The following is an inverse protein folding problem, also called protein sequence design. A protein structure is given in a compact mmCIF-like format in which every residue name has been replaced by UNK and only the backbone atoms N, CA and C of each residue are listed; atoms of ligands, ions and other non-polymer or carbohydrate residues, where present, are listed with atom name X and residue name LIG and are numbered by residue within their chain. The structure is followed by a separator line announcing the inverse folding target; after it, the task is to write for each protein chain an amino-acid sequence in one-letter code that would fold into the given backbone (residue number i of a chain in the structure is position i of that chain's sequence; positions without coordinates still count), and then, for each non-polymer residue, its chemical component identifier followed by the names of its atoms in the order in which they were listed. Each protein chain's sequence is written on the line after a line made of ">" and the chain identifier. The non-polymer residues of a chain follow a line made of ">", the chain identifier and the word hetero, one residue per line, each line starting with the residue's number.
data_IF_004015506062
#
_entry.id   IF_004015506062
#
_cell.length_a   1.000
_cell.length_b   1.000
_cell.length_c   1.000
_cell.angle_alpha   90.00
_cell.angle_beta   90.00
_cell.angle_gamma   90.00
#
_symmetry.space_group_name_H-M   'P 1'
#
loop_
_entity.id
_entity.type
_entity.pdbx_description
1 polymer ?
#
# COMPACT_ATOMS: atom_id res chain seq x y z
N UNK A 1 -50.60 31.43 -29.48
CA UNK A 1 -50.34 30.79 -30.56
C UNK A 1 -49.48 29.65 -30.56
N UNK A 2 -49.51 28.90 -31.67
CA UNK A 2 -49.35 27.26 -31.72
C UNK A 2 -47.49 27.32 -32.18
N UNK A 3 -47.14 26.06 -31.59
CA UNK A 3 -46.94 24.86 -32.35
C UNK A 3 -46.51 24.09 -31.12
N UNK A 4 -46.83 22.51 -31.22
CA UNK A 4 -46.19 21.68 -31.81
C UNK A 4 -45.06 21.25 -31.80
N UNK A 5 -44.57 20.16 -31.15
CA UNK A 5 -44.85 18.81 -31.95
C UNK A 5 -45.08 17.18 -31.04
N UNK A 6 -46.27 16.66 -30.94
CA UNK A 6 -45.78 15.66 -30.27
C UNK A 6 -45.51 14.55 -31.37
N UNK A 7 -44.38 13.55 -30.36
CA UNK A 7 -44.28 12.26 -31.07
C UNK A 7 -43.85 11.25 -30.20
N UNK A 8 -44.38 10.76 -29.53
CA UNK A 8 -44.15 8.63 -29.06
C UNK A 8 -43.27 8.08 -29.23
N UNK A 9 -42.33 7.17 -28.30
CA UNK A 9 -41.85 6.62 -28.44
C UNK A 9 -42.21 4.56 -29.12
N UNK A 10 -41.07 4.35 -30.20
CA UNK A 10 -41.26 3.34 -30.65
C UNK A 10 -40.79 2.45 -30.42
N UNK A 11 -41.65 1.60 -30.28
CA UNK A 11 -40.85 -0.33 -29.34
C UNK A 11 -39.51 -0.87 -30.54
N UNK A 12 -38.04 -1.22 -29.60
CA UNK A 12 -37.28 -1.44 -30.30
C UNK A 12 -37.36 -3.03 -29.81
N UNK A 13 -37.13 -3.52 -31.47
CA UNK A 13 -37.65 -4.95 -31.58
C UNK A 13 -36.18 -5.53 -31.19
N UNK A 14 -36.56 -6.83 -30.03
CA UNK A 14 -34.94 -7.74 -29.91
C UNK A 14 -35.04 -8.50 -31.10
N UNK A 15 -33.78 -7.88 -31.32
CA UNK A 15 -32.58 -8.81 -32.13
C UNK A 15 -31.44 -10.02 -31.62
N UNK A 16 -32.70 -10.77 -31.45
CA UNK A 16 -31.90 -12.27 -31.32
C UNK A 16 -30.62 -12.28 -32.41
N UNK A 17 -29.44 -12.00 -32.03
CA UNK A 17 -28.64 -12.25 -32.81
C UNK A 17 -28.07 -14.27 -32.37
N UNK A 18 -28.90 -15.07 -33.50
CA UNK A 18 -28.33 -16.21 -33.29
C UNK A 18 -26.46 -16.89 -33.89
N UNK A 19 -26.03 -17.70 -31.99
CA UNK A 19 -24.37 -17.94 -32.37
C UNK A 19 -24.64 -18.95 -33.03
N UNK A 20 -24.07 -19.19 -34.06
CA UNK A 20 -23.12 -20.51 -34.76
C UNK A 20 -22.83 -21.36 -33.83
N UNK A 21 -22.36 -22.65 -33.57
CA UNK A 21 -22.40 -23.64 -32.68
C UNK A 21 -21.31 -24.08 -33.49
N UNK A 22 -20.60 -23.98 -32.62
CA UNK A 22 -18.73 -24.49 -32.53
C UNK A 22 -18.79 -26.27 -32.74
N UNK A 23 -18.35 -26.91 -33.94
CA UNK A 23 -17.80 -28.57 -33.72
C UNK A 23 -17.09 -29.07 -32.14
N UNK A 24 -18.02 -29.72 -31.60
CA UNK A 24 -17.02 -30.69 -30.30
C UNK A 24 -16.06 -31.84 -31.55
N UNK A 25 -14.77 -31.72 -31.32
CA UNK A 25 -13.84 -32.60 -31.98
C UNK A 25 -13.78 -33.81 -30.85
N UNK A 26 -14.18 -34.97 -30.78
CA UNK A 26 -13.42 -35.80 -29.90
C UNK A 26 -12.69 -36.63 -30.00
N UNK A 27 -11.32 -36.24 -29.57
CA UNK A 27 -9.97 -36.99 -29.55
C UNK A 27 -10.34 -38.71 -29.28
N UNK A 28 -10.47 -39.61 -29.75
CA UNK A 28 -10.12 -41.53 -29.63
C UNK A 28 -8.52 -41.55 -29.97
N UNK A 29 -8.35 -41.52 -28.64
CA UNK A 29 -6.69 -42.70 -28.34
C UNK A 29 -7.48 -44.22 -28.82
N UNK A 30 -5.86 -43.75 -30.21
CA UNK A 30 -6.04 -44.94 -30.61
C UNK A 30 -4.93 -46.41 -29.65
N UNK A 31 -5.34 -47.28 -29.22
CA UNK A 31 -4.77 -48.75 -28.94
C UNK A 31 -3.61 -49.20 -29.68
N UNK A 32 -2.34 -48.81 -29.17
CA UNK A 32 -1.23 -48.98 -29.44
C UNK A 32 -0.49 -50.93 -28.97
N UNK A 33 -0.80 -52.08 -29.72
CA UNK A 33 -0.07 -53.20 -29.12
C UNK A 33 0.98 -52.77 -29.63
N UNK A 34 2.04 -52.60 -28.63
CA UNK A 34 3.73 -52.75 -29.28
C UNK A 34 4.52 -53.69 -28.65
N UNK A 35 4.59 -54.72 -29.28
CA UNK A 35 5.45 -56.30 -28.76
C UNK A 35 7.01 -56.00 -28.82
N UNK A 36 7.42 -56.35 -27.43
CA UNK A 36 8.77 -55.76 -26.82
C UNK A 36 9.47 -57.55 -27.39
N UNK A 37 10.29 -57.05 -28.23
CA UNK A 37 11.62 -57.08 -28.51
C UNK A 37 12.64 -57.22 -27.06
N UNK A 38 12.86 -58.72 -26.83
CA UNK A 38 13.74 -58.62 -24.89
C UNK A 38 15.55 -58.50 -25.92
N UNK A 39 16.11 -57.58 -25.74
CA UNK A 39 17.40 -57.12 -26.04
C UNK A 39 17.78 -57.32 -24.55
N UNK A 40 18.69 -58.79 -24.30
CA UNK A 40 19.25 -58.63 -23.00
C UNK A 40 20.69 -58.03 -22.83
N UNK A 41 20.50 -57.05 -22.13
CA UNK A 41 21.97 -56.30 -22.02
C UNK A 41 22.11 -56.10 -20.27
N UNK A 42 23.17 -56.36 -20.32
CA UNK A 42 23.06 -56.84 -18.02
C UNK A 42 23.28 -55.37 -17.82
N UNK A 43 21.91 -54.85 -16.93
CA UNK A 43 21.82 -53.60 -16.41
C UNK A 43 22.28 -54.63 -14.90
N UNK A 44 23.34 -53.84 -14.27
CA UNK A 44 23.65 -53.61 -12.78
C UNK A 44 22.26 -52.86 -12.21
N UNK A 45 21.69 -52.89 -11.00
CA UNK A 45 20.77 -52.33 -10.30
C UNK A 45 21.70 -51.08 -9.32
N UNK A 46 21.71 -50.25 -9.99
CA UNK A 46 21.85 -48.68 -9.38
C UNK A 46 21.13 -48.60 -7.58
N UNK A 47 21.94 -49.02 -6.83
CA UNK A 47 20.87 -48.60 -5.49
C UNK A 47 20.99 -47.06 -5.54
N UNK A 48 20.15 -46.91 -5.52
CA UNK A 48 19.90 -45.12 -4.98
C UNK A 48 20.22 -45.23 -3.33
N UNK A 49 20.59 -43.99 -3.17
CA UNK A 49 20.80 -44.07 -1.80
C UNK A 49 19.70 -44.19 -1.10
N UNK A 50 19.69 -45.11 0.41
CA UNK A 50 18.03 -44.68 0.98
C UNK A 50 18.09 -43.07 1.13
N UNK A 51 16.76 -42.99 0.41
CA UNK A 51 16.24 -41.21 0.73
C UNK A 51 15.57 -41.56 2.45
N UNK A 52 16.80 -40.92 2.84
CA UNK A 52 16.48 -40.44 4.63
C UNK A 52 14.74 -39.85 4.69
N UNK A 53 14.15 -40.57 5.17
CA UNK A 53 12.74 -40.17 5.08
C UNK A 53 12.60 -38.43 6.05
N UNK A 54 12.45 -37.57 4.95
CA UNK A 54 12.22 -36.15 5.86
C UNK A 54 11.04 -36.36 6.66
N UNK A 55 11.47 -36.24 8.35
CA UNK A 55 10.21 -36.54 9.18
C UNK A 55 9.52 -35.56 9.67
N UNK A 56 8.47 -35.82 8.47
CA UNK A 56 7.50 -35.32 8.37
C UNK A 56 6.39 -35.21 9.64
N UNK A 57 7.27 -33.78 10.79
CA UNK A 57 6.19 -33.72 12.23
C UNK A 57 4.67 -33.69 11.90
N UNK A 58 4.24 -34.71 12.23
CA UNK A 58 2.97 -34.58 12.28
C UNK A 58 2.42 -33.89 13.84
N UNK A 59 1.62 -32.65 13.49
CA UNK A 59 1.02 -32.28 14.86
C UNK A 59 -0.14 -32.55 14.66
N UNK A 60 -0.59 -33.41 15.96
CA UNK A 60 -2.03 -33.84 16.32
C UNK A 60 -2.84 -32.69 17.37
N UNK A 61 -2.27 -31.52 17.58
CA UNK A 61 -3.08 -31.12 18.79
C UNK A 61 -4.46 -30.28 18.53
N UNK A 62 -5.41 -30.04 19.24
CA UNK A 62 -6.28 -29.67 19.35
C UNK A 62 -6.47 -28.11 18.51
N UNK A 63 -7.15 -27.69 17.26
CA UNK A 63 -7.02 -26.26 16.83
C UNK A 63 -7.72 -25.20 17.37
N UNK A 64 -6.92 -24.15 17.48
CA UNK A 64 -7.36 -23.16 18.79
C UNK A 64 -7.43 -21.37 17.49
N UNK A 65 -7.86 -20.98 18.38
CA UNK A 65 -7.84 -19.74 17.88
C UNK A 65 -6.51 -19.01 18.12
N UNK A 66 -5.88 -18.55 17.48
CA UNK A 66 -4.82 -17.29 18.04
C UNK A 66 -4.75 -16.50 17.78
N UNK A 67 -5.21 -15.40 16.81
CA UNK A 67 -5.68 -14.10 16.96
C UNK A 67 -6.61 -14.29 15.93
N UNK A 68 -7.43 -12.81 16.30
CA UNK A 68 -8.49 -12.24 15.47
C UNK A 68 -8.70 -10.91 15.67
N UNK A 69 -9.31 -10.49 14.47
CA UNK A 69 -9.87 -9.09 14.22
C UNK A 69 -10.94 -9.25 13.54
N UNK A 70 -11.27 -7.82 13.10
CA UNK A 70 -12.54 -7.87 12.07
C UNK A 70 -12.62 -6.42 11.96
N UNK A 71 -13.21 -5.79 11.01
CA UNK A 71 -13.82 -4.43 10.50
C UNK A 71 -14.15 -4.10 9.44
N UNK A 72 -14.69 -2.70 9.27
CA UNK A 72 -15.02 -2.38 7.81
C UNK A 72 -13.68 -1.75 6.84
N UNK A 73 -13.34 -2.64 5.97
CA UNK A 73 -12.14 -1.43 4.98
C UNK A 73 -12.96 -0.61 3.72
N UNK A 74 -12.32 0.11 3.48
CA UNK A 74 -12.06 0.95 2.46
C UNK A 74 -13.30 1.86 2.74
N UNK A 75 -13.79 2.92 3.62
CA UNK A 75 -14.81 3.78 3.65
C UNK A 75 -14.47 4.84 2.66
N UNK A 76 -15.09 5.45 1.73
CA UNK A 76 -14.83 6.05 0.67
C UNK A 76 -15.57 7.41 1.26
N UNK A 77 -14.66 8.67 1.69
CA UNK A 77 -15.96 9.96 2.22
C UNK A 77 -15.37 11.10 1.96
N UNK A 78 -16.05 11.80 1.11
CA UNK A 78 -16.15 13.60 1.14
C UNK A 78 -16.64 14.14 1.82
N UNK A 79 -15.94 14.93 2.62
CA UNK A 79 -16.23 16.44 3.39
C UNK A 79 -16.31 17.25 2.18
N UNK A 80 -17.22 18.09 2.53
CA UNK A 80 -17.00 19.27 2.08
C UNK A 80 -16.75 20.32 3.18
N UNK A 81 -16.59 20.88 3.34
CA UNK A 81 -16.49 22.10 4.52
C UNK A 81 -17.32 23.81 3.90
N UNK A 82 -18.48 23.77 3.96
CA UNK A 82 -19.06 25.29 3.34
C UNK A 82 -19.47 26.13 4.50
N UNK A 83 -18.68 26.73 5.46
CA UNK A 83 -19.36 27.52 5.99
C UNK A 83 -19.03 28.86 5.69
N UNK A 84 -18.04 29.43 4.24
CA UNK A 84 -18.01 30.37 3.67
C UNK A 84 -18.19 29.84 1.97
N UNK A 85 -18.22 31.22 1.29
CA UNK A 85 -18.85 30.80 0.03
C UNK A 85 -17.23 29.66 -0.88
N UNK A 86 -16.21 30.04 0.19
CA UNK A 86 -15.07 29.46 -0.37
C UNK A 86 -14.94 28.21 0.36
N UNK A 87 -15.64 27.17 -0.32
CA UNK A 87 -15.57 25.37 0.21
C UNK A 87 -13.93 24.71 0.25
N UNK A 88 -14.17 24.22 1.59
CA UNK A 88 -12.84 23.15 1.23
C UNK A 88 -13.38 21.62 1.29
N UNK A 89 -12.54 21.19 0.89
CA UNK A 89 -12.49 19.35 0.46
C UNK A 89 -11.49 18.64 1.46
N UNK A 90 -12.45 17.33 1.95
CA UNK A 90 -11.02 16.29 2.66
C UNK A 90 -11.91 15.17 1.73
N UNK A 91 -11.43 14.09 1.08
CA UNK A 91 -11.31 13.09 0.41
C UNK A 91 -10.69 11.70 0.62
N UNK A 92 -11.10 10.76 1.13
CA UNK A 92 -10.87 10.00 2.50
C UNK A 92 -10.82 8.64 2.24
N UNK A 93 -9.97 7.81 2.32
CA UNK A 93 -10.27 6.43 2.35
C UNK A 93 -10.25 5.24 3.87
N UNK A 94 -11.35 5.27 4.35
CA UNK A 94 -11.44 4.87 5.75
C UNK A 94 -11.28 3.45 6.20
N UNK A 95 -10.39 2.63 6.88
CA UNK A 95 -10.26 1.42 6.94
C UNK A 95 -10.22 1.04 8.53
N UNK A 96 -11.37 0.44 9.56
CA UNK A 96 -11.87 0.25 10.50
C UNK A 96 -11.05 -1.15 11.32
N UNK A 97 -10.47 -1.32 11.99
CA UNK A 97 -10.25 -2.65 12.41
C UNK A 97 -10.55 -2.92 14.03
N UNK A 98 -11.19 -3.92 14.48
CA UNK A 98 -11.49 -3.95 15.99
C UNK A 98 -10.84 -5.65 16.47
N UNK A 99 -10.46 -5.53 17.89
CA UNK A 99 -9.42 -6.86 18.33
C UNK A 99 -10.27 -6.34 19.69
N UNK A 100 -10.52 -7.85 20.26
CA UNK A 100 -10.97 -8.01 21.42
C UNK A 100 -11.51 -9.60 21.97
N UNK A 101 -12.50 -9.48 22.98
CA UNK A 101 -13.12 -10.92 23.27
C UNK A 101 -14.29 -11.00 21.70
N UNK A 102 -13.81 -11.96 21.02
CA UNK A 102 -14.47 -12.12 20.17
C UNK A 102 -14.74 -13.46 20.04
N UNK A 103 -14.09 -14.28 20.27
CA UNK A 103 -13.41 -15.90 20.26
C UNK A 103 -15.28 -16.56 19.76
N UNK A 104 -16.28 -16.57 20.78
CA UNK A 104 -17.16 -16.98 20.62
C UNK A 104 -17.90 -16.68 19.05
N UNK A 105 -18.05 -15.41 18.46
CA UNK A 105 -17.98 -15.21 17.28
C UNK A 105 -17.61 -16.89 16.13
N UNK A 106 -16.27 -16.85 16.15
CA UNK A 106 -15.59 -17.81 15.80
C UNK A 106 -15.88 -19.32 16.24
N UNK A 107 -15.77 -19.36 16.90
CA UNK A 107 -16.17 -21.06 17.28
C UNK A 107 -17.22 -21.40 17.67
N UNK A 108 -18.21 -21.10 18.49
CA UNK A 108 -19.34 -20.97 18.15
C UNK A 108 -20.88 -20.07 17.42
N UNK A 109 -20.37 -19.50 17.05
CA UNK A 109 -21.10 -18.31 15.73
C UNK A 109 -21.71 -17.41 16.76
N UNK A 110 -21.41 -16.91 18.17
CA UNK A 110 -22.43 -15.96 18.71
C UNK A 110 -21.89 -14.57 18.66
N UNK A 111 -22.81 -14.13 18.15
CA UNK A 111 -22.46 -12.77 17.35
C UNK A 111 -23.00 -11.51 18.86
N UNK A 112 -22.73 -11.65 20.08
CA UNK A 112 -23.26 -11.23 20.56
C UNK A 112 -22.55 -9.88 21.11
N UNK A 113 -21.55 -9.97 21.13
CA UNK A 113 -20.30 -8.96 21.52
C UNK A 113 -19.58 -8.25 20.06
N UNK A 114 -20.48 -9.12 18.81
CA UNK A 114 -19.84 -8.26 17.47
C UNK A 114 -20.73 -7.09 17.37
N UNK A 115 -19.90 -6.09 17.35
CA UNK A 115 -20.19 -4.64 16.89
C UNK A 115 -20.17 -4.75 15.41
N UNK A 116 -21.31 -4.25 14.24
CA UNK A 116 -21.65 -5.01 13.17
C UNK A 116 -20.42 -3.96 12.28
N UNK A 117 -19.89 -4.42 11.25
CA UNK A 117 -19.10 -3.69 10.31
C UNK A 117 -19.95 -2.59 9.62
N UNK A 118 -21.13 -3.06 9.59
CA UNK A 118 -22.45 -1.69 8.83
C UNK A 118 -22.30 -0.56 9.67
N UNK A 119 -22.12 -0.32 11.64
CA UNK A 119 -22.25 -0.12 12.04
C UNK A 119 -20.65 0.80 12.16
N UNK A 120 -20.02 0.44 12.02
CA UNK A 120 -18.40 1.04 11.88
C UNK A 120 -18.16 2.29 10.75
N UNK A 121 -18.90 1.51 10.04
CA UNK A 121 -18.69 2.57 8.61
C UNK A 121 -19.82 3.90 9.16
N UNK A 122 -21.32 3.39 9.76
CA UNK A 122 -22.11 4.52 10.23
C UNK A 122 -21.17 5.05 10.92
N UNK A 123 -20.21 4.94 11.96
CA UNK A 123 -19.88 5.78 12.75
C UNK A 123 -18.37 6.30 12.14
N UNK A 124 -17.39 5.77 11.12
CA UNK A 124 -17.01 6.82 10.84
C UNK A 124 -17.22 8.11 9.36
N UNK A 125 -18.81 7.72 8.70
CA UNK A 125 -19.31 8.81 8.25
C UNK A 125 -19.90 9.92 9.31
N UNK A 126 -20.25 9.15 10.61
CA UNK A 126 -20.69 10.49 11.38
C UNK A 126 -19.53 11.63 12.12
N UNK A 127 -18.60 10.67 12.00
CA UNK A 127 -17.11 10.85 12.81
C UNK A 127 -16.74 12.05 11.38
N UNK A 128 -16.68 11.77 10.40
CA UNK A 128 -16.31 12.73 9.37
C UNK A 128 -16.58 14.13 9.50
N UNK A 129 -17.91 13.94 10.10
CA UNK A 129 -18.91 15.17 10.42
C UNK A 129 -18.71 15.96 11.75
N UNK A 130 -18.31 15.54 13.17
CA UNK A 130 -18.81 15.71 14.46
C UNK A 130 -17.43 14.62 14.65
N UNK A 131 -16.64 14.62 14.91
CA UNK A 131 -15.62 15.71 15.47
C UNK A 131 -15.08 16.99 14.30
N UNK A 132 -15.35 15.90 12.87
CA UNK A 132 -14.22 16.70 11.81
C UNK A 132 -13.37 15.38 11.04
N UNK A 133 -13.24 15.84 9.90
CA UNK A 133 -12.52 15.12 9.16
C UNK A 133 -11.08 15.64 8.65
N UNK A 134 -10.35 16.60 9.66
CA UNK A 134 -9.31 17.25 9.58
C UNK A 134 -8.60 17.81 11.11
N UNK A 135 -7.77 17.37 11.30
CA UNK A 135 -6.46 16.91 10.69
C UNK A 135 -6.97 15.13 10.03
N UNK A 136 -6.07 14.15 9.44
CA UNK A 136 -6.94 12.97 9.34
C UNK A 136 -6.13 12.35 10.44
N UNK A 137 -5.13 12.76 11.37
CA UNK A 137 -4.76 12.13 12.23
C UNK A 137 -5.18 11.85 13.75
N UNK A 138 -6.13 13.53 14.01
CA UNK A 138 -6.79 13.97 14.78
C UNK A 138 -8.25 12.97 15.18
N UNK A 139 -9.19 12.79 13.53
CA UNK A 139 -10.12 12.48 13.17
C UNK A 139 -10.10 10.56 13.43
N UNK A 140 -9.10 10.24 13.20
CA UNK A 140 -8.34 9.02 13.29
C UNK A 140 -8.39 8.08 14.70
N UNK A 141 -7.73 9.15 15.73
CA UNK A 141 -7.79 9.51 17.10
C UNK A 141 -8.91 9.38 17.74
N UNK A 142 -10.18 9.87 16.92
CA UNK A 142 -11.33 10.12 17.60
C UNK A 142 -12.13 8.89 17.51
N UNK A 143 -11.85 8.27 16.35
CA UNK A 143 -13.17 7.47 15.57
C UNK A 143 -12.12 5.86 16.43
N UNK A 144 -10.69 5.97 16.79
CA UNK A 144 -9.92 4.62 17.21
C UNK A 144 -10.31 4.52 18.82
N UNK A 145 -10.80 5.84 19.15
CA UNK A 145 -10.64 6.22 20.95
C UNK A 145 -12.13 5.84 21.16
N UNK A 146 -13.24 6.34 20.31
CA UNK A 146 -14.92 5.77 20.58
C UNK A 146 -14.35 4.53 20.55
N UNK A 147 -14.05 3.65 19.73
CA UNK A 147 -14.34 2.14 19.68
C UNK A 147 -14.01 1.35 20.95
N UNK A 148 -12.57 1.81 21.58
CA UNK A 148 -11.90 1.37 22.39
C UNK A 148 -12.68 1.86 24.18
N UNK A 149 -13.43 2.85 24.02
CA UNK A 149 -14.04 3.39 25.12
C UNK A 149 -15.38 3.44 24.98
N UNK A 150 -15.88 3.23 23.94
CA UNK A 150 -17.58 3.06 24.30
C UNK A 150 -17.71 1.84 24.26
N UNK A 151 -17.04 0.83 23.49
CA UNK A 151 -17.65 -0.84 22.65
C UNK A 151 -16.90 -1.64 23.75
N UNK A 152 -17.48 -2.32 24.89
CA UNK A 152 -16.77 -3.01 26.00
C UNK A 152 -15.93 -4.06 25.42
N UNK A 153 -16.89 -4.96 24.47
CA UNK A 153 -15.34 -6.12 23.85
C UNK A 153 -14.31 -5.79 23.44
N UNK A 154 -14.30 -4.40 23.05
CA UNK A 154 -12.71 -3.88 21.87
C UNK A 154 -12.12 -3.71 22.85
N UNK A 155 -10.88 -4.24 22.45
CA UNK A 155 -9.17 -3.83 23.71
C UNK A 155 -8.18 -2.89 22.74
N UNK A 156 -8.68 -2.72 21.65
CA UNK A 156 -7.67 -2.62 20.84
C UNK A 156 -8.46 -2.11 19.46
N UNK A 157 -8.48 -0.79 18.83
CA UNK A 157 -9.52 -0.20 17.24
C UNK A 157 -7.81 0.58 16.48
N UNK A 158 -7.51 -0.12 15.21
CA UNK A 158 -6.68 0.41 14.57
C UNK A 158 -7.87 1.21 13.11
N UNK A 159 -7.40 2.62 13.40
CA UNK A 159 -8.25 3.13 12.05
C UNK A 159 -7.09 3.74 11.09
N UNK A 160 -7.06 3.13 9.62
CA UNK A 160 -6.79 3.37 8.47
C UNK A 160 -7.04 4.70 7.88
N UNK A 161 -6.12 5.37 7.50
CA UNK A 161 -6.83 6.46 6.01
C UNK A 161 -5.70 7.33 5.19
N UNK A 162 -6.19 6.68 3.99
CA UNK A 162 -5.93 7.64 2.82
C UNK A 162 -6.45 8.84 2.41
N UNK A 163 -5.15 10.03 2.33
CA UNK A 163 -5.82 11.42 2.11
C UNK A 163 -5.53 11.73 0.61
N UNK A 164 -6.86 12.11 -0.05
CA UNK A 164 -6.34 11.99 -1.22
C UNK A 164 -6.56 13.69 -1.62
N UNK A 165 -5.16 14.27 -2.33
CA UNK A 165 -5.05 15.50 -2.34
C UNK A 165 -6.04 16.17 -4.04
N UNK A 166 -6.70 17.63 -3.55
CA UNK A 166 -7.34 18.03 -4.65
C UNK A 166 -6.60 19.49 -4.46
N UNK A 167 -6.62 19.81 -5.90
CA UNK A 167 -6.03 21.08 -5.79
C UNK A 167 -7.08 22.69 -6.51
N UNK A 168 -7.11 23.34 -6.23
CA UNK A 168 -8.27 24.29 -6.93
C UNK A 168 -7.82 24.35 -8.21
N UNK A 169 -8.64 24.79 -9.00
CA UNK A 169 -8.97 25.40 -10.64
C UNK A 169 -8.36 27.10 -10.47
N UNK A 170 -7.54 27.24 -11.41
CA UNK A 170 -7.36 28.41 -11.56
C UNK A 170 -8.03 29.44 -12.64
N UNK A 171 -8.99 30.40 -12.69
CA UNK A 171 -9.51 31.09 -13.77
C UNK A 171 -8.70 32.68 -13.74
N UNK A 172 -8.59 33.07 -14.83
CA UNK A 172 -7.90 34.24 -14.91
C UNK A 172 -7.32 34.95 -13.93
N UNK A 173 -6.00 34.14 -13.44
CA UNK A 173 -5.24 34.06 -12.56
C UNK A 173 -5.49 34.04 -11.01
N UNK A 174 -6.63 33.81 -10.47
CA UNK A 174 -7.39 33.27 -9.22
C UNK A 174 -7.86 31.88 -9.16
N UNK A 175 -7.69 31.33 -7.59
CA UNK A 175 -8.41 30.44 -7.94
C UNK A 175 -9.97 30.07 -7.31
N UNK A 176 -10.48 29.09 -7.76
CA UNK A 176 -11.93 29.08 -7.55
C UNK A 176 -12.47 28.76 -6.50
N UNK A 177 -13.44 28.90 -5.64
CA UNK A 177 -13.86 28.44 -4.63
C UNK A 177 -14.47 27.40 -4.30
N UNK A 178 -14.69 26.81 -5.45
CA UNK A 178 -15.33 25.45 -4.85
C UNK A 178 -14.63 24.57 -6.19
N UNK A 179 -14.19 24.08 -6.87
CA UNK A 179 -13.95 23.84 -8.24
C UNK A 179 -12.28 23.12 -8.10
N UNK A 180 -12.06 21.60 -8.14
CA UNK A 180 -10.68 21.57 -7.83
C UNK A 180 -10.55 20.42 -9.20
N UNK A 181 -9.17 20.35 -9.13
CA UNK A 181 -8.86 18.72 -9.66
C UNK A 181 -7.94 18.00 -9.12
N UNK A 182 -8.20 16.84 -9.42
CA UNK A 182 -6.96 15.76 -8.66
C UNK A 182 -5.65 16.02 -8.85
N UNK A 183 -4.71 16.05 -7.81
CA UNK A 183 -3.57 16.24 -7.27
C UNK A 183 -3.03 14.68 -6.65
N UNK A 184 -1.68 14.28 -7.48
CA UNK A 184 -1.33 12.69 -7.44
C UNK A 184 -0.21 12.54 -8.18
N UNK A 185 0.37 11.60 -8.34
CA UNK A 185 -0.03 10.27 -8.15
C UNK A 185 0.13 10.20 -6.33
N UNK A 186 0.61 10.85 -5.88
CA UNK A 186 0.87 10.97 -4.02
C UNK A 186 -0.12 10.53 -2.81
N UNK A 187 -0.44 9.76 -2.31
CA UNK A 187 -1.15 9.41 -1.13
C UNK A 187 -0.92 9.72 0.24
N UNK A 188 -1.47 11.04 1.11
CA UNK A 188 -1.11 11.11 2.60
C UNK A 188 -2.01 9.67 3.21
N UNK A 189 -1.12 8.57 4.42
CA UNK A 189 -1.95 8.49 5.00
C UNK A 189 -1.85 8.47 6.71
N UNK A 190 -3.07 8.13 7.17
CA UNK A 190 -2.85 8.02 8.34
C UNK A 190 -2.91 6.55 8.87
N UNK A 191 -2.07 6.38 9.94
CA UNK A 191 -2.65 4.91 10.58
C UNK A 191 -2.36 5.09 12.10
N UNK A 192 -4.09 5.41 12.73
CA UNK A 192 -3.84 5.02 14.49
C UNK A 192 -4.46 4.07 15.19
N UNK A 193 -3.63 3.22 16.21
CA UNK A 193 -4.06 2.24 17.47
C UNK A 193 -4.07 3.05 18.33
N UNK A 194 -5.11 2.79 19.09
CA UNK A 194 -5.58 2.60 20.35
C UNK A 194 -5.72 1.31 21.03
N UNK A 195 -5.29 1.42 22.21
CA UNK A 195 -5.38 0.57 23.44
C UNK A 195 -5.56 0.22 24.57
N UNK A 196 -6.03 -0.58 25.35
CA UNK A 196 -5.88 -0.48 26.64
C UNK A 196 -7.30 0.23 27.23
N UNK A 197 -7.32 0.08 28.54
CA UNK A 197 -8.59 1.21 29.32
C UNK A 197 -8.45 2.07 30.20
N UNK A 198 -8.72 2.78 30.59
CA UNK A 198 -8.88 3.98 31.58
C UNK A 198 -7.74 4.52 31.71
N UNK A 199 -6.70 5.13 32.75
CA UNK A 199 -5.27 5.26 32.55
C UNK A 199 -4.35 4.40 32.00
N UNK A 200 -4.69 3.26 31.74
CA UNK A 200 -3.73 2.25 30.74
C UNK A 200 -3.79 2.75 29.32
N UNK A 201 -4.60 3.35 29.07
CA UNK A 201 -5.69 3.71 27.10
C UNK A 201 -3.98 4.23 27.15
N UNK A 202 -3.68 4.02 25.87
CA UNK A 202 -2.47 4.47 24.70
C UNK A 202 -2.97 4.71 23.35
N UNK A 203 -2.27 5.77 22.77
CA UNK A 203 -2.68 6.06 21.06
C UNK A 203 -0.87 5.51 20.44
N UNK A 204 -1.07 5.00 19.82
CA UNK A 204 0.08 5.22 18.45
C UNK A 204 -0.34 6.02 17.02
N UNK A 205 0.34 6.61 16.57
CA UNK A 205 0.00 7.48 15.56
C UNK A 205 1.52 6.93 14.65
N UNK A 206 0.91 6.55 12.96
CA UNK A 206 1.69 6.66 12.07
C UNK A 206 1.43 7.67 10.87
N UNK A 207 1.94 8.33 11.01
CA UNK A 207 2.16 9.45 9.45
C UNK A 207 2.61 8.78 8.48
N UNK A 208 2.30 9.33 7.12
CA UNK A 208 3.02 8.67 5.75
C UNK A 208 2.40 8.97 4.70
N UNK A 209 3.11 9.00 3.55
CA UNK A 209 3.31 8.37 1.88
C UNK A 209 3.04 7.49 0.95
N UNK A 210 2.38 7.06 0.21
CA UNK A 210 2.38 6.27 -0.75
C UNK A 210 2.45 6.55 -2.59
N UNK A 211 2.65 6.02 -3.08
CA UNK A 211 2.81 6.38 -4.57
C UNK A 211 3.73 7.11 -4.66
N UNK A 212 4.78 8.21 -4.25
CA UNK A 212 5.27 9.22 -4.14
C UNK A 212 6.34 8.77 -5.33
N UNK A 213 6.50 8.94 -6.64
CA UNK A 213 6.82 8.90 -7.53
C UNK A 213 8.14 9.74 -7.89
N UNK A 214 9.15 9.52 -7.37
CA UNK A 214 10.58 10.33 -7.70
C UNK A 214 11.94 9.85 -8.47
N UNK A 215 12.64 11.07 -9.50
CA UNK A 215 13.42 10.06 -10.47
C UNK A 215 14.23 11.42 -10.27
N UNK A 216 16.02 10.61 -10.73
CA UNK A 216 16.76 11.77 -10.70
C UNK A 216 17.55 10.84 -11.95
N UNK A 217 18.03 11.91 -13.12
CA UNK A 217 18.75 11.16 -13.92
C UNK A 217 20.02 11.00 -14.54
N UNK A 218 20.54 11.70 -13.37
CA UNK A 218 22.18 11.33 -12.98
C UNK A 218 22.53 11.58 -10.94
N UNK A 219 23.91 11.16 -10.63
CA UNK A 219 24.02 11.79 -9.89
C UNK A 219 23.80 10.42 -8.60
N UNK A 220 23.77 9.02 -9.46
CA UNK A 220 23.20 7.96 -8.43
C UNK A 220 24.42 6.42 -9.35
N UNK A 221 24.87 5.65 -8.61
CA UNK A 221 26.00 5.05 -9.28
C UNK A 221 25.73 3.10 -8.56
N UNK A 222 26.29 2.49 -9.06
CA UNK A 222 26.31 1.25 -8.49
C UNK A 222 27.34 0.01 -8.54
N UNK A 223 28.03 0.30 -8.18
CA UNK A 223 29.55 -0.11 -8.22
C UNK A 223 30.51 -1.04 -6.99
N UNK A 224 31.22 -1.64 -6.59
CA UNK A 224 31.72 -2.89 -6.02
C UNK A 224 30.37 -3.63 -5.25
N UNK A 225 29.45 -4.23 -5.64
CA UNK A 225 28.96 -5.39 -5.56
C UNK A 225 29.40 -6.68 -5.67
N UNK A 226 28.94 -7.78 -4.78
CA UNK A 226 29.40 -9.28 -4.60
C UNK A 226 29.15 -9.49 -5.97
N UNK A 227 30.17 -10.66 -6.55
CA UNK A 227 29.78 -11.22 -7.80
C UNK A 227 30.01 -12.75 -7.53
N UNK A 228 28.91 -13.96 -8.32
CA UNK A 228 28.69 -14.91 -7.99
C UNK A 228 28.51 -15.41 -9.65
N UNK A 229 28.43 -16.38 -9.91
CA UNK A 229 28.38 -17.39 -11.35
C UNK A 229 27.34 -16.71 -12.01
N UNK A 230 26.15 -16.01 -11.47
CA UNK A 230 24.45 -15.83 -12.28
C UNK A 230 25.11 -14.17 -12.02
N UNK A 231 26.39 -13.33 -11.65
CA UNK A 231 26.13 -11.87 -11.50
C UNK A 231 26.77 -11.58 -13.03
N UNK A 232 25.85 -11.12 -13.85
CA UNK A 232 25.83 -10.59 -15.59
C UNK A 232 25.64 -8.88 -15.00
N UNK A 233 25.17 -8.01 -13.91
CA UNK A 233 25.04 -6.79 -14.30
C UNK A 233 26.80 -5.98 -13.89
N UNK A 234 26.72 -5.16 -15.10
CA UNK A 234 27.64 -4.33 -14.69
C UNK A 234 27.73 -3.21 -14.04
N UNK A 235 28.93 -2.81 -13.03
CA UNK A 235 28.92 -1.28 -12.15
C UNK A 235 28.71 -0.56 -13.30
N UNK A 236 28.21 0.20 -12.71
CA UNK A 236 28.21 2.12 -13.03
C UNK A 236 28.42 3.29 -12.34
N UNK A 237 29.22 3.93 -12.89
CA UNK A 237 29.16 5.43 -12.18
C UNK A 237 28.36 6.03 -12.17
N UNK A 238 27.35 5.96 -13.36
CA UNK A 238 26.43 7.32 -13.69
C UNK A 238 24.72 6.30 -13.95
N UNK A 239 24.24 6.49 -13.56
CA UNK A 239 22.39 5.98 -13.88
C UNK A 239 21.55 6.42 -13.29
N UNK A 240 20.24 6.40 -13.92
CA UNK A 240 18.95 6.72 -13.52
C UNK A 240 18.63 6.37 -12.57
N UNK A 241 17.91 7.05 -11.14
CA UNK A 241 17.47 6.49 -10.01
C UNK A 241 16.00 6.65 -10.31
N UNK A 242 14.73 5.61 -10.05
CA UNK A 242 13.23 5.98 -9.79
C UNK A 242 12.78 5.03 -8.73
N UNK A 243 11.82 5.80 -8.04
CA UNK A 243 11.20 4.60 -6.97
C UNK A 243 9.87 5.63 -6.97
N UNK A 244 8.74 4.55 -6.80
CA UNK A 244 7.39 5.24 -5.96
C UNK A 244 7.83 4.42 -4.66
N UNK A 245 8.35 5.24 -3.60
CA UNK A 245 8.46 5.36 -2.49
C UNK A 245 6.69 5.14 -1.97
N UNK A 246 7.28 4.33 -0.80
CA UNK A 246 6.15 4.60 0.58
C UNK A 246 7.11 4.42 1.55
N UNK A 247 6.62 5.53 2.14
CA UNK A 247 7.22 6.09 3.49
C UNK A 247 6.15 6.07 4.63
N UNK A 248 6.44 5.87 6.37
CA UNK A 248 5.90 5.58 7.24
C UNK A 248 6.63 5.79 8.29
N UNK A 249 6.13 7.21 9.14
CA UNK A 249 6.75 7.52 10.03
C UNK A 249 5.85 7.56 11.78
N UNK A 250 6.30 6.83 12.49
CA UNK A 250 6.08 6.79 13.93
C UNK A 250 6.26 7.57 14.76
N UNK A 251 5.25 8.33 15.37
CA UNK A 251 5.37 9.05 16.24
C UNK A 251 5.87 8.95 17.25
N UNK A 252 6.69 9.72 18.18
CA UNK A 252 6.93 9.58 19.78
C UNK A 252 6.04 9.65 20.72
N UNK A 253 4.90 10.47 20.18
CA UNK A 253 4.05 11.15 21.57
C UNK A 253 2.36 11.91 20.61
N UNK A 254 1.70 11.98 20.90
CA UNK A 254 0.46 12.01 19.92
C UNK A 254 -0.18 13.74 20.68
N UNK A 255 0.56 14.36 21.70
CA UNK A 255 0.03 15.69 22.26
C UNK A 255 0.64 16.91 21.37
N UNK A 256 -0.33 17.85 21.33
CA UNK A 256 0.04 19.24 20.97
C UNK A 256 0.68 19.12 19.37
N UNK A 257 0.89 17.51 18.81
CA UNK A 257 1.13 17.56 17.34
C UNK A 257 0.52 18.80 15.92
N UNK A 258 0.93 18.92 15.24
CA UNK A 258 0.71 19.77 14.10
C UNK A 258 0.78 18.98 12.94
N UNK A 259 0.15 18.15 12.98
CA UNK A 259 0.46 16.69 12.09
C UNK A 259 0.40 17.42 10.27
N UNK A 260 0.07 18.44 9.80
CA UNK A 260 0.07 18.83 8.71
C UNK A 260 1.18 19.59 8.47
N UNK A 261 1.56 20.17 9.65
CA UNK A 261 3.73 21.03 9.27
C UNK A 261 4.63 19.77 9.18
N UNK A 262 4.28 18.51 10.02
CA UNK A 262 5.21 17.40 10.12
C UNK A 262 5.05 16.83 8.55
N UNK A 263 3.94 16.32 8.07
CA UNK A 263 3.48 15.81 6.99
C UNK A 263 4.10 16.25 5.67
N UNK A 264 4.13 17.84 5.81
CA UNK A 264 4.76 18.49 4.73
C UNK A 264 6.23 18.58 4.58
N UNK A 265 7.08 18.71 6.09
CA UNK A 265 8.17 18.73 6.49
C UNK A 265 9.14 17.67 5.96
N UNK A 266 8.28 16.86 6.56
CA UNK A 266 9.01 15.52 6.27
C UNK A 266 9.00 15.01 4.50
N UNK A 267 8.03 15.15 3.49
CA UNK A 267 8.49 14.92 2.33
C UNK A 267 9.08 15.99 1.63
N UNK A 268 9.32 17.34 2.41
CA UNK A 268 10.25 17.87 1.54
C UNK A 268 11.59 17.25 2.22
N UNK A 269 12.15 16.62 3.40
CA UNK A 269 13.56 16.36 3.45
C UNK A 269 13.30 15.16 3.03
N UNK A 270 12.23 14.15 2.56
CA UNK A 270 12.31 12.99 1.62
C UNK A 270 13.02 13.35 0.45
N UNK A 271 12.41 14.35 -0.33
CA UNK A 271 12.36 14.62 -1.56
C UNK A 271 13.48 15.53 -1.69
N UNK A 272 14.09 16.72 -0.74
CA UNK A 272 15.48 17.17 -0.95
C UNK A 272 16.27 16.36 -1.21
N UNK A 273 16.78 15.40 0.24
CA UNK A 273 17.82 14.45 0.17
C UNK A 273 17.62 13.58 -1.24
N UNK A 274 17.20 12.91 -1.18
CA UNK A 274 16.73 12.51 -2.80
C UNK A 274 17.20 12.95 -3.62
N UNK A 275 16.94 14.68 -4.17
CA UNK A 275 17.24 15.44 -4.80
C UNK A 275 19.17 15.19 -4.98
N UNK A 276 19.51 16.11 -3.41
CA UNK A 276 21.27 16.37 -3.31
C UNK A 276 21.99 15.15 -3.31
N UNK A 277 21.55 14.12 -2.39
CA UNK A 277 22.61 13.44 -2.18
C UNK A 277 23.18 12.34 -3.21
N UNK A 278 24.21 12.42 -3.36
CA UNK A 278 24.96 11.75 -4.05
C UNK A 278 25.03 10.13 -4.14
N UNK A 279 24.12 9.21 -4.86
CA UNK A 279 23.74 7.80 -4.47
C UNK A 279 24.83 6.71 -4.75
N UNK A 280 25.45 6.26 -3.62
CA UNK A 280 26.29 4.98 -3.93
C UNK A 280 25.49 3.72 -3.73
N UNK A 281 24.30 3.74 -3.63
CA UNK A 281 23.17 3.05 -3.30
C UNK A 281 21.46 3.22 -2.67
N UNK A 282 21.05 2.85 -3.67
CA UNK A 282 19.02 3.00 -3.02
C UNK A 282 19.63 3.07 -1.46
N UNK A 283 19.64 1.77 -0.92
CA UNK A 283 20.08 1.50 0.52
C UNK A 283 20.43 2.76 1.44
N UNK A 284 21.80 3.20 1.00
CA UNK A 284 22.01 4.64 1.56
C UNK A 284 21.20 6.05 1.40
N UNK A 285 21.03 6.07 0.27
CA UNK A 285 19.76 7.49 0.14
C UNK A 285 18.75 6.88 0.99
N UNK A 286 18.27 5.93 0.97
CA UNK A 286 17.10 5.85 2.08
C UNK A 286 17.32 6.01 3.73
N UNK A 287 18.50 5.74 3.66
CA UNK A 287 19.08 6.06 5.10
C UNK A 287 19.32 7.04 5.47
N UNK A 288 19.83 8.00 4.56
CA UNK A 288 20.35 8.97 4.68
C UNK A 288 18.71 10.28 4.43
N UNK A 289 17.52 9.92 3.91
CA UNK A 289 16.26 10.06 3.78
C UNK A 289 16.01 10.21 4.95
N UNK A 290 15.63 9.06 5.50
CA UNK A 290 14.88 8.71 7.03
C UNK A 290 16.14 9.53 8.03
N UNK A 291 17.17 9.47 8.03
CA UNK A 291 17.47 10.38 9.15
C UNK A 291 17.65 12.10 8.67
N UNK A 292 17.74 12.33 7.88
CA UNK A 292 17.33 13.53 7.40
C UNK A 292 15.49 14.54 7.96
N UNK A 293 14.66 13.30 7.76
CA UNK A 293 13.43 13.43 8.58
C UNK A 293 13.60 13.60 9.75
N UNK A 294 13.75 12.52 10.10
CA UNK A 294 14.04 12.00 12.02
C UNK A 294 14.77 13.89 12.40
N UNK A 295 16.20 13.84 11.80
CA UNK A 295 16.61 15.31 12.48
C UNK A 295 15.83 16.44 12.27
N UNK A 296 15.27 16.64 11.07
CA UNK A 296 14.24 17.54 11.36
C UNK A 296 13.10 17.39 12.26
N UNK A 297 12.49 16.34 12.86
CA UNK A 297 11.33 16.53 13.44
C UNK A 297 11.63 15.23 14.84
N UNK A 298 11.86 16.22 15.60
CA UNK A 298 12.32 15.47 17.28
C UNK A 298 11.00 14.41 17.45
N UNK A 299 10.07 14.97 17.42
CA UNK A 299 8.69 14.25 17.51
C UNK A 299 8.35 13.16 16.90
N UNK A 300 9.23 12.64 15.78
CA UNK A 300 9.16 11.43 15.48
C UNK A 300 9.97 10.68 16.10
N UNK A 301 9.86 9.09 16.08
CA UNK A 301 10.74 7.59 16.84
C UNK A 301 11.03 7.07 15.81
N UNK A 302 10.84 6.74 14.85
CA UNK A 302 11.04 5.89 13.57
C UNK A 302 10.35 5.94 12.28
N UNK A 303 11.06 5.73 11.10
CA UNK A 303 10.75 5.90 9.68
C UNK A 303 10.88 4.44 9.29
N UNK A 304 9.82 3.93 8.36
CA UNK A 304 9.87 2.85 7.34
C UNK A 304 9.42 3.10 6.16
N UNK A 305 10.94 3.04 5.21
CA UNK A 305 10.99 3.39 3.84
C UNK A 305 10.73 2.09 3.35
N UNK A 306 9.95 2.16 2.17
CA UNK A 306 9.91 0.81 0.97
C UNK A 306 10.24 1.62 -0.47
N UNK A 307 11.13 0.97 -1.61
CA UNK A 307 11.47 2.01 -2.35
C UNK A 307 11.74 0.84 -3.93
N UNK A 308 10.58 0.34 -4.36
CA UNK A 308 11.30 -0.35 -5.46
C UNK A 308 11.82 0.42 -6.41
N UNK A 309 13.23 0.12 -6.83
CA UNK A 309 13.79 1.00 -7.76
C UNK A 309 13.24 0.29 -9.25
N UNK A 310 12.53 1.25 -9.77
CA UNK A 310 12.09 1.19 -10.82
C UNK A 310 13.16 1.76 -11.95
N UNK A 311 13.14 0.66 -12.91
CA UNK A 311 14.67 0.04 -13.76
C UNK A 311 13.98 1.56 -15.33
N UNK A 312 15.19 1.79 -15.31
CA UNK A 312 14.98 2.40 -16.37
C UNK A 312 16.44 2.41 -17.03
N UNK A 313 16.44 0.83 -18.41
CA UNK A 313 17.55 0.41 -18.70
C UNK A 313 18.37 1.60 -20.54
N UNK A 314 19.24 2.31 -20.42
CA UNK A 314 19.32 2.36 -21.42
C UNK A 314 19.44 1.61 -22.63
N UNK A 315 18.48 2.46 -23.61
CA UNK A 315 17.86 1.95 -25.13
C UNK A 315 19.30 1.41 -25.92
N UNK A 316 19.38 0.10 -26.18
CA UNK A 316 20.27 0.20 -27.65
C UNK A 316 19.80 0.57 -28.72
N UNK A 317 20.32 1.47 -29.17
CA UNK A 317 20.02 1.91 -30.44
C UNK A 317 21.21 1.80 -31.45
N UNK A 318 22.41 1.05 -31.08
CA UNK A 318 24.12 1.04 -31.88
C UNK A 318 23.74 -0.43 -33.03
N UNK A 319 22.45 -0.72 -32.93
CA UNK A 319 21.77 -1.57 -34.12
C UNK A 319 21.32 -0.54 -35.17
N UNK A 320 21.45 0.51 -34.79
CA UNK A 320 21.33 1.36 -35.85
C UNK A 320 21.79 2.15 -36.38
N UNK A 321 22.78 2.71 -35.40
CA UNK A 321 24.06 3.35 -35.92
C UNK A 321 23.66 4.70 -35.13
N UNK A 322 23.38 4.77 -34.40
CA UNK A 322 22.73 5.86 -33.79
C UNK A 322 23.40 5.96 -32.19
N UNK A 323 23.99 6.96 -31.81
CA UNK A 323 25.04 6.85 -30.27
C UNK A 323 23.53 7.29 -29.37
N UNK A 324 23.59 6.70 -28.14
CA UNK A 324 22.49 6.63 -27.02
C UNK A 324 23.86 7.69 -25.85
N UNK A 325 23.74 8.59 -25.70
CA UNK A 325 24.46 9.58 -24.45
C UNK A 325 23.45 9.32 -23.06
N UNK A 326 22.73 7.86 -22.95
CA UNK A 326 21.85 8.30 -21.71
C UNK A 326 20.73 9.34 -21.55
N UNK A 327 20.17 9.37 -22.97
CA UNK A 327 19.09 9.79 -23.24
C UNK A 327 17.89 9.56 -23.59
N UNK A 328 17.92 7.89 -23.86
CA UNK A 328 16.53 7.07 -24.24
C UNK A 328 17.00 6.17 -23.47
N UNK A 329 15.54 5.90 -22.73
CA UNK A 329 15.06 4.82 -22.14
C UNK A 329 14.47 3.69 -22.03
N UNK A 330 14.76 2.56 -21.57
CA UNK A 330 12.91 1.88 -21.48
C UNK A 330 12.77 1.47 -19.63
N UNK A 331 11.57 2.32 -19.92
CA UNK A 331 10.87 2.42 -18.35
C UNK A 331 10.26 0.86 -18.45
N UNK A 332 10.86 0.01 -17.06
CA UNK A 332 10.16 -1.23 -16.72
C UNK A 332 9.31 -1.79 -16.16
N UNK A 333 8.00 -1.89 -16.33
CA UNK A 333 6.94 -2.14 -15.05
C UNK A 333 7.34 -3.16 -14.55
N UNK A 334 8.38 -4.53 -14.46
CA UNK A 334 8.54 -5.77 -13.75
C UNK A 334 9.66 -6.38 -14.52
N UNK A 335 10.67 -6.87 -13.85
CA UNK A 335 10.78 -7.17 -12.33
C UNK A 335 11.06 -5.98 -12.11
N UNK A 336 11.58 -5.18 -10.47
CA UNK A 336 12.13 -4.08 -9.85
C UNK A 336 12.78 -5.07 -8.79
N UNK A 337 14.22 -3.99 -8.15
CA UNK A 337 14.81 -4.73 -7.11
C UNK A 337 13.53 -3.71 -5.97
N UNK A 338 13.47 -4.45 -4.95
CA UNK A 338 13.02 -3.94 -3.64
C UNK A 338 13.73 -4.26 -2.21
N UNK A 339 13.87 -2.29 -1.71
CA UNK A 339 14.46 -2.02 -1.12
C UNK A 339 13.89 -1.56 0.28
N UNK A 340 13.98 -1.90 1.28
CA UNK A 340 13.66 -1.71 2.37
C UNK A 340 14.69 -0.98 3.45
N UNK A 341 14.09 -0.09 4.31
CA UNK A 341 15.14 0.45 5.23
C UNK A 341 13.82 0.61 6.63
N UNK A 342 14.87 0.85 7.85
CA UNK A 342 13.97 1.51 9.29
C UNK A 342 14.73 2.05 9.67
N UNK A 343 14.47 3.06 9.89
CA UNK A 343 15.86 4.19 10.42
C UNK A 343 14.93 4.72 11.86
N UNK A 344 15.66 4.44 12.85
CA UNK A 344 14.99 5.03 13.92
C UNK A 344 15.85 5.87 14.89
N UNK A 345 15.40 6.69 16.04
CA UNK A 345 16.26 6.86 17.30
C UNK A 345 16.62 6.12 17.92
N UNK A 346 18.12 6.04 18.80
CA UNK A 346 18.42 5.11 20.05
C UNK A 346 17.38 5.14 21.16
N UNK A 347 16.79 6.21 21.42
CA UNK A 347 16.46 6.46 22.36
C UNK A 347 14.35 6.58 22.06
N UNK A 348 14.32 5.73 20.97
CA UNK A 348 12.74 6.14 20.18
C UNK A 348 11.92 4.95 21.27
N UNK A 349 10.94 5.02 21.91
CA UNK A 349 10.15 4.33 22.34
C UNK A 349 9.30 2.96 21.60
N UNK A 350 9.43 2.36 23.07
CA UNK A 350 9.40 0.68 21.96
C UNK A 350 7.77 0.92 21.14
N UNK A 351 7.62 0.80 20.10
CA UNK A 351 6.65 0.49 18.86
C UNK A 351 5.49 -0.02 19.43
N UNK A 352 4.95 -0.90 20.39
CA UNK A 352 3.68 -1.62 20.83
C UNK A 352 3.06 -1.80 19.63
N UNK A 353 1.75 -1.72 19.10
CA UNK A 353 1.14 -2.18 18.41
C UNK A 353 1.02 -1.78 17.10
N UNK A 354 1.75 -0.23 17.13
CA UNK A 354 1.88 0.45 15.98
C UNK A 354 1.42 0.03 14.60
N UNK A 355 2.50 -1.24 14.30
CA UNK A 355 2.88 -1.65 12.94
C UNK A 355 2.12 -3.08 13.13
N UNK A 356 1.10 -3.44 13.94
CA UNK A 356 0.33 -4.66 13.66
C UNK A 356 -0.61 -4.41 12.67
N UNK A 357 -0.88 -4.87 11.64
CA UNK A 357 -2.13 -4.70 10.95
C UNK A 357 -3.22 -5.58 11.37
#
# INVERSE_FOLDING_TARGET
>A
MRTGWCSTPADISRNTVSRPSIPRFRFRSPSATSGIITCRCCFRPSRSPPTEGVDVRELTGPIVLADNRYGKAENRIVRIYRDTPRHEIRDLNVSTVLRGDFADAYVTGDQSKVLPTDTQKQTAYAYAKKPGAQPIEDYALALAGHFVADIEPVASARVEVDEYAWQRVTVGGAEHDHTWVRRGPEVRTAAVTVAGKGSERRAWVIGGVKDLTILKSTGSEFAGFLTDEFTVLAPTDDRMLATSLVAQWRFADTDGIDWDAVYTGVLTRLTETFATHHSKALQQTLFEMGKAALTAHPVLAEIRLAAPNKHHFDYDLARFGIENRGEVYHADDRPYGLIHATVQRADAPEAGPAWEQ
#
